data_IF_386753127524
#
_entry.id   IF_386753127524
#
_cell.length_a   1.000
_cell.length_b   1.000
_cell.length_c   1.000
_cell.angle_alpha   90.00
_cell.angle_beta   90.00
_cell.angle_gamma   90.00
#
_symmetry.space_group_name_H-M   'P 1'
#
loop_
_entity.id
_entity.type
_entity.pdbx_description
1 polymer ?
#
# COMPACT_ATOMS: atom_id res chain seq x y z
N UNK A 1 6.83 0.24 10.65
CA UNK A 1 8.18 -0.21 11.02
C UNK A 1 8.74 0.70 11.58
N UNK A 2 8.29 2.10 11.22
CA UNK A 2 9.36 3.24 11.60
C UNK A 2 8.74 4.21 13.07
N UNK A 3 8.24 3.54 13.45
CA UNK A 3 7.71 4.31 14.53
C UNK A 3 8.70 4.22 15.66
N UNK A 4 8.32 5.17 17.08
CA UNK A 4 10.06 5.01 18.20
C UNK A 4 8.87 4.10 18.83
N UNK A 5 10.36 3.06 19.25
CA UNK A 5 10.76 1.76 19.30
C UNK A 5 10.02 0.89 20.50
N UNK A 6 8.98 2.28 21.27
CA UNK A 6 8.82 1.69 22.45
C UNK A 6 7.08 2.27 22.01
N UNK A 7 6.82 2.09 20.72
CA UNK A 7 5.16 2.77 20.36
C UNK A 7 4.83 0.33 20.26
N UNK A 8 3.50 0.40 20.95
CA UNK A 8 3.22 -1.20 20.62
C UNK A 8 3.21 -1.51 19.48
N UNK A 9 2.61 -2.86 19.35
CA UNK A 9 2.52 -3.74 18.48
C UNK A 9 3.74 -4.61 17.47
N UNK A 10 3.90 -4.81 16.24
CA UNK A 10 4.75 -4.75 15.08
C UNK A 10 4.48 -4.17 14.09
N UNK A 11 5.77 -3.81 13.19
CA UNK A 11 5.49 -3.12 11.88
C UNK A 11 5.92 -4.46 10.38
N UNK A 12 6.00 -5.26 11.62
CA UNK A 12 6.56 -7.08 10.35
C UNK A 12 6.22 -8.37 10.64
N UNK A 13 5.54 -9.16 9.88
CA UNK A 13 5.09 -10.47 10.12
C UNK A 13 5.38 -10.95 9.43
N UNK A 14 5.98 -12.49 9.56
CA UNK A 14 6.30 -13.63 8.73
C UNK A 14 5.72 -14.56 9.12
N UNK A 15 4.52 -14.53 8.00
CA UNK A 15 3.02 -15.70 7.99
C UNK A 15 3.31 -16.62 7.14
N UNK A 16 2.94 -17.88 7.98
CA UNK A 16 2.58 -19.32 7.36
C UNK A 16 1.18 -19.45 6.51
N UNK A 17 1.30 -19.46 4.99
CA UNK A 17 0.16 -19.50 4.37
C UNK A 17 -0.07 -20.70 4.50
N UNK A 18 -1.53 -20.99 4.49
CA UNK A 18 -2.36 -22.31 4.19
C UNK A 18 -1.45 -23.77 2.96
N UNK A 19 -0.95 -22.82 2.23
CA UNK A 19 0.50 -24.10 1.47
C UNK A 19 1.53 -23.94 1.92
N UNK A 20 1.81 -23.66 3.16
CA UNK A 20 3.01 -23.80 3.82
C UNK A 20 4.51 -22.87 3.26
N UNK A 21 3.73 -21.86 2.50
CA UNK A 21 5.18 -20.98 2.03
C UNK A 21 4.99 -19.94 3.36
N UNK A 22 6.10 -18.91 3.29
CA UNK A 22 6.69 -18.15 4.21
C UNK A 22 6.15 -16.82 3.15
N UNK A 23 5.26 -15.96 3.83
CA UNK A 23 5.14 -14.51 3.51
C UNK A 23 5.76 -13.22 4.46
N UNK A 24 6.98 -12.39 4.66
CA UNK A 24 6.86 -11.62 4.77
C UNK A 24 6.24 -10.26 4.84
N UNK A 25 5.28 -9.46 5.41
CA UNK A 25 4.54 -8.78 5.29
C UNK A 25 4.96 -7.35 6.22
N UNK A 26 5.00 -6.23 5.48
CA UNK A 26 5.84 -5.29 6.46
C UNK A 26 4.71 -4.09 5.93
N UNK A 27 4.69 -3.07 7.00
CA UNK A 27 4.04 -1.82 6.95
C UNK A 27 4.90 -0.60 7.16
N UNK A 28 5.39 0.26 6.43
CA UNK A 28 6.17 1.58 6.72
C UNK A 28 5.47 2.80 6.47
N UNK A 29 5.79 3.95 6.87
CA UNK A 29 5.33 5.45 6.35
C UNK A 29 6.02 6.17 6.20
N UNK A 30 5.37 6.38 4.75
CA UNK A 30 6.35 8.12 4.69
C UNK A 30 6.19 9.33 5.53
N UNK A 31 7.47 10.24 5.04
CA UNK A 31 7.29 11.68 5.90
C UNK A 31 7.09 12.63 5.48
N UNK A 32 7.17 12.89 3.96
CA UNK A 32 6.48 13.97 3.17
C UNK A 32 4.91 13.72 3.48
N UNK A 33 4.53 14.90 4.06
CA UNK A 33 3.18 15.53 4.27
C UNK A 33 2.27 14.44 5.06
N UNK A 34 3.30 14.16 5.43
CA UNK A 34 2.61 13.40 6.72
C UNK A 34 3.43 13.91 8.36
N UNK A 35 2.19 13.82 9.35
CA UNK A 35 2.46 14.09 10.24
C UNK A 35 1.49 13.14 11.63
N UNK A 36 2.65 12.69 12.70
CA UNK A 36 3.90 13.42 13.12
C UNK A 36 4.74 12.83 12.08
N UNK A 37 6.09 13.85 11.66
CA UNK A 37 6.93 13.14 11.27
C UNK A 37 7.63 11.87 11.91
N UNK A 38 7.84 10.26 11.32
CA UNK A 38 8.68 9.38 12.18
C UNK A 38 9.90 9.26 11.79
N UNK A 39 10.48 8.03 12.11
CA UNK A 39 11.85 7.91 11.80
C UNK A 39 11.63 7.65 9.96
N UNK A 40 12.88 7.50 9.66
CA UNK A 40 13.65 7.22 7.87
C UNK A 40 13.03 6.06 7.95
N UNK A 41 12.24 5.92 7.07
CA UNK A 41 11.51 4.25 6.46
C UNK A 41 12.55 3.53 5.88
N UNK A 42 13.69 4.12 5.53
CA UNK A 42 14.40 3.09 4.02
C UNK A 42 15.20 2.39 5.06
N UNK A 43 16.25 2.64 6.05
CA UNK A 43 17.06 1.86 6.77
C UNK A 43 15.49 0.65 7.29
N UNK A 44 14.84 1.39 8.36
CA UNK A 44 13.73 0.37 9.00
C UNK A 44 13.44 -0.45 7.89
N UNK A 45 13.01 -0.68 6.86
CA UNK A 45 12.91 -1.64 5.78
C UNK A 45 14.43 -2.27 5.07
N UNK A 46 15.66 -1.85 5.26
CA UNK A 46 16.38 -2.56 4.82
C UNK A 46 16.99 -3.28 5.94
N UNK A 47 16.58 -3.47 7.18
CA UNK A 47 16.87 -4.21 8.06
C UNK A 47 16.02 -5.46 8.12
N UNK A 48 14.98 -5.00 8.04
CA UNK A 48 13.74 -6.42 7.66
C UNK A 48 14.25 -7.20 6.26
N UNK A 49 14.16 -6.42 5.35
CA UNK A 49 15.00 -7.37 4.05
C UNK A 49 16.30 -7.62 4.58
N UNK A 50 17.06 -7.60 4.99
CA UNK A 50 18.24 -8.54 5.33
C UNK A 50 18.12 -9.28 6.42
N UNK A 51 17.51 -9.09 7.40
CA UNK A 51 17.00 -10.52 8.47
C UNK A 51 15.85 -11.54 7.66
N UNK A 52 15.53 -11.09 7.00
CA UNK A 52 14.24 -11.90 6.23
C UNK A 52 14.74 -11.91 5.05
N UNK A 53 15.71 -12.32 4.07
CA UNK A 53 16.29 -12.14 2.78
C UNK A 53 14.65 -13.46 1.92
N UNK A 54 14.24 -12.62 0.70
CA UNK A 54 13.29 -13.12 -0.25
C UNK A 54 13.91 -14.56 -0.91
N UNK A 55 13.58 -15.53 -1.11
CA UNK A 55 14.23 -16.87 -1.79
C UNK A 55 15.04 -17.78 -0.92
N UNK A 56 15.48 -17.04 0.23
CA UNK A 56 16.16 -17.48 1.74
C UNK A 56 15.46 -18.06 2.69
N UNK A 57 14.62 -17.06 3.31
CA UNK A 57 14.01 -16.85 4.19
C UNK A 57 12.84 -17.24 4.27
N UNK A 58 12.50 -16.00 3.19
CA UNK A 58 10.71 -16.23 3.33
C UNK A 58 10.63 -16.36 1.53
N UNK A 59 9.00 -16.89 1.27
CA UNK A 59 8.84 -17.19 -0.24
C UNK A 59 8.34 -15.97 -0.90
N UNK A 60 8.10 -15.12 -0.33
CA UNK A 60 7.03 -13.60 -0.89
C UNK A 60 7.64 -12.46 0.33
N UNK A 61 7.96 -11.07 0.03
CA UNK A 61 7.63 -9.65 0.92
C UNK A 61 6.89 -8.87 -0.06
N UNK A 62 5.94 -8.55 1.22
CA UNK A 62 5.14 -7.52 0.62
C UNK A 62 5.28 -6.52 1.57
N UNK A 63 5.23 -5.19 1.04
CA UNK A 63 5.53 -4.11 1.22
C UNK A 63 4.36 -3.04 1.45
N UNK A 64 3.53 -2.69 2.43
CA UNK A 64 2.67 -1.38 2.10
C UNK A 64 3.13 -0.45 2.77
N UNK A 65 3.46 0.09 1.74
CA UNK A 65 3.87 2.14 1.81
C UNK A 65 3.16 3.18 2.07
N UNK A 66 2.92 3.19 3.34
CA UNK A 66 1.56 4.55 3.34
C UNK A 66 2.43 5.61 3.49
N UNK A 67 1.71 6.50 2.32
CA UNK A 67 2.66 7.73 2.49
C UNK A 67 1.86 8.29 1.51
N UNK A 68 1.94 10.15 1.70
CA UNK A 68 1.33 10.81 0.92
C UNK A 68 1.87 11.03 -0.84
N UNK A 69 3.23 11.33 -0.83
CA UNK A 69 4.15 11.73 -1.88
C UNK A 69 4.12 10.79 -2.81
N UNK A 70 3.89 11.26 -4.42
CA UNK A 70 4.16 9.33 -5.51
C UNK A 70 6.06 9.55 -5.64
N UNK A 71 6.84 10.53 -5.36
CA UNK A 71 8.40 10.18 -5.35
C UNK A 71 8.52 9.98 -4.35
N UNK A 72 8.23 9.90 -2.63
CA UNK A 72 8.41 8.80 -1.73
C UNK A 72 8.06 7.81 -1.79
N UNK A 73 7.20 7.57 -2.12
CA UNK A 73 6.59 5.67 -3.13
C UNK A 73 7.51 5.24 -4.16
N UNK A 74 7.37 6.24 -5.11
CA UNK A 74 8.52 5.34 -6.32
C UNK A 74 9.93 5.04 -5.63
N UNK A 75 10.69 6.34 -4.68
CA UNK A 75 11.92 5.73 -4.24
C UNK A 75 11.33 4.73 -3.39
N UNK A 76 10.43 4.24 -3.05
CA UNK A 76 10.57 2.87 -1.68
C UNK A 76 10.54 1.94 -2.70
N UNK A 77 9.93 1.66 -3.48
CA UNK A 77 9.44 0.91 -5.24
C UNK A 77 11.44 0.81 -5.53
N UNK A 78 11.70 1.62 -6.34
CA UNK A 78 12.96 1.40 -6.19
C UNK A 78 14.00 1.39 -5.79
N UNK A 79 13.89 1.67 -4.31
CA UNK A 79 14.97 1.21 -3.51
C UNK A 79 14.48 -0.08 -2.60
N UNK A 80 13.89 -1.18 -3.02
CA UNK A 80 13.13 -2.62 -2.70
C UNK A 80 13.34 -3.65 -3.97
N UNK A 81 13.48 -2.68 -5.07
CA UNK A 81 14.01 -3.48 -6.58
C UNK A 81 14.39 -4.79 -5.97
N UNK A 82 14.14 -6.07 -6.94
CA UNK A 82 14.80 -7.25 -6.72
C UNK A 82 15.11 -7.77 -5.34
N UNK A 83 14.23 -7.25 -4.25
CA UNK A 83 14.46 -7.60 -2.71
C UNK A 83 12.66 -7.69 -2.18
N UNK A 84 12.42 -7.68 -3.26
CA UNK A 84 10.73 -7.66 -2.52
C UNK A 84 9.91 -8.25 -3.65
N UNK A 85 8.70 -8.80 -3.34
CA UNK A 85 7.84 -9.70 -4.14
C UNK A 85 6.90 -8.66 -4.94
N UNK A 86 6.31 -7.57 -3.79
CA UNK A 86 5.31 -6.27 -4.01
C UNK A 86 5.96 -5.14 -3.07
N UNK A 87 5.94 -4.00 -3.71
CA UNK A 87 5.86 -2.55 -2.72
C UNK A 87 4.25 -1.54 -3.54
N UNK A 88 3.63 -1.58 -2.34
CA UNK A 88 2.47 -0.96 -2.83
C UNK A 88 2.08 0.16 -2.13
N UNK A 89 2.05 1.25 -2.54
CA UNK A 89 1.51 2.50 -1.55
C UNK A 89 -0.10 2.10 -1.36
N UNK A 90 0.16 2.87 0.08
CA UNK A 90 -1.30 3.81 0.53
C UNK A 90 -1.20 4.97 0.60
N UNK A 91 -2.80 5.49 1.62
CA UNK A 91 -2.82 6.51 2.05
C UNK A 91 -3.97 7.40 1.41
N UNK A 92 -3.69 7.78 0.07
CA UNK A 92 -4.33 8.54 -1.08
C UNK A 92 -5.48 8.20 -1.13
N UNK A 93 -6.07 6.89 -0.95
CA UNK A 93 -7.41 6.94 -1.13
C UNK A 93 -7.79 6.73 -2.72
N UNK A 94 -6.86 6.82 -3.69
CA UNK A 94 -7.53 6.63 -5.15
C UNK A 94 -6.38 5.94 -6.03
N UNK A 95 -7.17 4.39 -6.33
CA UNK A 95 -6.27 4.02 -6.74
C UNK A 95 -5.41 4.38 -8.25
N UNK A 96 -4.21 4.39 -8.52
CA UNK A 96 -3.18 4.36 -9.33
C UNK A 96 -3.39 3.66 -10.37
N UNK A 97 -3.16 3.75 -11.89
CA UNK A 97 -3.06 3.13 -12.96
C UNK A 97 -1.45 2.53 -13.47
N UNK A 98 -0.25 2.89 -12.47
CA UNK A 98 1.24 2.64 -12.80
C UNK A 98 1.35 1.19 -12.16
N UNK A 99 0.68 0.37 -12.03
CA UNK A 99 1.10 -0.58 -11.84
C UNK A 99 2.00 -1.17 -13.00
N UNK A 100 3.08 -1.94 -12.37
CA UNK A 100 4.31 -2.47 -13.55
C UNK A 100 5.68 -3.24 -12.20
N UNK A 101 6.12 -4.25 -12.93
CA UNK A 101 7.29 -5.07 -12.46
C UNK A 101 8.74 -4.09 -12.85
N UNK A 102 9.15 -4.10 -12.32
CA UNK A 102 10.47 -2.50 -12.29
C UNK A 102 11.46 -4.00 -12.87
N UNK A 103 12.57 -3.06 -13.04
CA UNK A 103 13.44 -4.09 -13.75
C UNK A 103 14.37 -5.16 -12.96
N UNK A 104 14.42 -5.52 -11.48
CA UNK A 104 14.49 -6.32 -10.41
C UNK A 104 14.02 -7.59 -10.75
N UNK A 105 12.48 -6.88 -10.74
CA UNK A 105 11.44 -7.60 -10.41
C UNK A 105 10.73 -8.20 -9.60
N UNK A 106 10.55 -6.23 -8.70
CA UNK A 106 9.47 -6.36 -7.82
C UNK A 106 8.20 -5.66 -8.71
N UNK A 107 7.11 -6.03 -7.74
CA UNK A 107 5.55 -5.04 -8.71
C UNK A 107 5.72 -4.10 -7.69
N UNK A 108 5.46 -3.10 -8.53
CA UNK A 108 5.16 -2.07 -7.82
C UNK A 108 3.56 -1.32 -8.69
N UNK A 109 2.76 -0.18 -7.51
CA UNK A 109 1.74 0.30 -7.49
C UNK A 109 1.86 1.61 -6.67
N UNK A 110 1.83 2.93 -6.84
CA UNK A 110 1.51 4.13 -6.23
C UNK A 110 0.36 4.33 -4.88
N UNK A 111 -0.71 3.59 -5.48
CA UNK A 111 -1.56 3.62 -4.56
C UNK A 111 -2.73 2.24 -4.89
N UNK A 112 -3.07 1.59 -3.74
CA UNK A 112 -4.08 0.69 -3.65
C UNK A 112 -5.58 1.11 -3.97
N UNK A 113 -5.27 2.66 -3.42
CA UNK A 113 -6.66 2.97 -3.61
C UNK A 113 -7.71 2.60 -2.02
N UNK A 114 -8.32 2.93 -2.00
CA UNK A 114 -9.71 2.71 -1.03
C UNK A 114 -10.39 1.63 -1.11
N UNK A 115 -11.19 0.76 0.02
CA UNK A 115 -12.28 -0.42 -0.02
C UNK A 115 -12.94 0.77 1.20
N UNK A 116 -13.83 1.68 0.02
CA UNK A 116 -15.68 2.66 0.43
C UNK A 116 -16.11 3.12 -0.29
N UNK A 117 -16.78 4.19 -0.43
CA UNK A 117 -17.95 5.01 -1.25
C UNK A 117 -17.23 5.81 -1.73
N UNK A 118 -17.26 5.74 -2.95
CA UNK A 118 -16.31 6.86 -4.08
C UNK A 118 -17.05 8.02 -4.66
N UNK A 119 -18.43 7.94 -4.42
CA UNK A 119 -19.18 9.15 -3.99
C UNK A 119 -19.05 9.76 -3.42
N UNK A 120 -18.26 10.35 -2.66
CA UNK A 120 -17.56 10.79 -1.15
C UNK A 120 -16.32 11.93 -1.73
N UNK A 121 -16.11 12.38 -0.72
CA UNK A 121 -14.53 13.19 -0.84
C UNK A 121 -13.57 12.28 0.11
N UNK A 122 -12.76 11.36 -0.37
CA UNK A 122 -11.89 10.69 0.41
C UNK A 122 -12.64 9.94 1.04
N UNK A 123 -13.65 9.39 1.14
CA UNK A 123 -14.07 7.92 2.30
C UNK A 123 -15.26 9.07 2.84
N UNK A 124 -15.51 10.62 2.70
CA UNK A 124 -16.08 11.04 3.92
C UNK A 124 -17.13 12.05 3.06
N UNK A 125 -18.38 11.81 3.94
CA UNK A 125 -19.41 12.69 3.39
C UNK A 125 -19.27 14.35 2.80
N UNK A 126 -19.83 14.66 1.88
CA UNK A 126 -19.43 15.34 0.60
C UNK A 126 -19.04 17.00 1.35
N UNK A 127 -20.34 17.38 2.36
CA UNK A 127 -20.86 18.67 2.70
C UNK A 127 -19.52 19.48 3.45
N UNK A 128 -19.12 18.70 4.85
CA UNK A 128 -18.11 19.31 5.62
C UNK A 128 -16.40 19.12 4.57
N UNK A 129 -15.99 18.14 3.85
CA UNK A 129 -14.76 18.39 3.16
C UNK A 129 -15.19 19.97 2.49
N UNK A 130 -16.04 20.05 1.38
CA UNK A 130 -16.29 21.12 0.71
C UNK A 130 -16.38 22.20 1.35
N UNK A 131 -16.70 22.22 2.48
CA UNK A 131 -17.12 23.54 3.02
C UNK A 131 -15.49 24.01 4.44
N UNK A 132 -15.02 23.08 4.70
CA UNK A 132 -13.64 23.53 5.34
C UNK A 132 -12.64 24.26 3.53
N UNK A 133 -12.90 23.44 2.71
CA UNK A 133 -12.11 24.00 1.39
C UNK A 133 -12.39 25.82 0.90
N UNK A 134 -13.76 25.82 1.47
CA UNK A 134 -14.78 27.38 0.58
C UNK A 134 -14.53 28.29 1.58
N UNK A 135 -14.45 27.76 2.63
CA UNK A 135 -15.26 28.86 4.03
C UNK A 135 -13.66 28.73 4.88
N UNK A 136 -13.02 27.78 4.97
CA UNK A 136 -11.88 27.75 6.02
C UNK A 136 -12.41 27.39 7.33
N UNK A 137 -13.44 27.23 8.01
CA UNK A 137 -14.16 26.77 9.15
C UNK A 137 -14.73 25.82 8.92
N UNK A 138 -14.52 24.54 9.76
CA UNK A 138 -14.94 23.66 10.28
C UNK A 138 -16.56 23.92 10.49
N UNK A 139 -17.36 23.69 10.14
CA UNK A 139 -19.11 23.58 10.32
C UNK A 139 -19.45 22.49 10.91
N UNK A 140 -18.96 21.68 10.60
CA UNK A 140 -19.49 20.18 11.49
C UNK A 140 -18.18 18.72 11.17
N UNK A 141 -18.73 18.08 12.02
CA UNK A 141 -17.70 16.85 12.07
C UNK A 141 -17.63 16.36 11.35
N UNK A 142 -16.60 15.64 10.75
CA UNK A 142 -16.44 14.86 9.49
C UNK A 142 -17.24 13.11 9.48
N UNK A 143 -18.05 12.81 8.72
CA UNK A 143 -18.81 11.63 8.79
C UNK A 143 -18.36 11.00 7.66
N UNK A 144 -18.14 9.19 7.61
CA UNK A 144 -17.84 8.59 6.63
C UNK A 144 -19.19 8.23 5.85
N UNK A 145 -19.02 8.52 4.26
CA UNK A 145 -19.87 8.15 2.99
C UNK A 145 -20.62 6.74 3.59
N UNK A 146 -21.43 6.59 3.64
CA UNK A 146 -22.15 4.99 3.55
C UNK A 146 -23.22 4.84 1.99
N UNK A 147 -22.87 5.32 1.13
CA UNK A 147 -23.02 4.82 -0.34
C UNK A 147 -22.44 3.34 -0.51
N UNK A 148 -23.08 3.02 -1.77
CA UNK A 148 -22.06 1.79 -2.58
C UNK A 148 -20.58 1.68 -2.46
N UNK A 149 -20.17 0.61 -1.68
CA UNK A 149 -18.46 0.68 -1.79
C UNK A 149 -17.89 0.12 -3.06
N UNK A 150 -17.04 0.86 -3.32
CA UNK A 150 -15.94 0.27 -4.33
C UNK A 150 -14.96 -0.58 -3.43
N UNK A 151 -14.44 -1.80 -3.58
CA UNK A 151 -13.57 -2.90 -3.54
C UNK A 151 -12.04 -2.42 -4.15
N UNK A 152 -10.91 -1.67 -3.65
CA UNK A 152 -9.87 -1.70 -4.36
C UNK A 152 -8.95 -2.30 -3.76
N UNK A 153 -8.02 -2.52 -5.08
CA UNK A 153 -6.62 -3.33 -4.57
C UNK A 153 -5.34 -3.92 -5.53
N UNK A 154 -4.79 -4.93 -4.82
CA UNK A 154 -3.81 -5.01 -6.45
C UNK A 154 -3.58 -6.44 -5.85
N UNK A 155 -2.97 -7.07 -7.04
CA UNK A 155 -2.97 -8.34 -7.20
C UNK A 155 -1.68 -8.58 -7.72
N UNK A 156 -0.42 -9.58 -7.01
CA UNK A 156 0.35 -10.12 -7.32
C UNK A 156 0.48 -11.48 -7.43
N UNK A 157 1.20 -12.28 -8.54
CA UNK A 157 1.26 -13.24 -8.79
C UNK A 157 3.33 -13.37 -8.71
N UNK A 158 2.89 -14.27 -7.97
CA UNK A 158 5.07 -14.40 -7.72
C UNK A 158 5.76 -15.82 -8.34
N UNK A 159 6.73 -15.80 -8.50
CA UNK A 159 8.42 -16.69 -9.03
C UNK A 159 8.24 -17.78 -7.58
N UNK A 160 7.77 -18.77 -7.79
CA UNK A 160 7.90 -20.12 -6.88
C UNK A 160 9.17 -20.65 -6.23
N UNK A 161 10.55 -20.15 -7.67
CA UNK A 161 12.15 -20.08 -7.21
C UNK A 161 12.55 -18.98 -6.73
N UNK A 162 12.05 -17.80 -7.22
CA UNK A 162 12.63 -16.24 -6.71
C UNK A 162 11.98 -15.43 -5.77
N UNK A 163 10.75 -15.93 -6.18
CA UNK A 163 9.49 -15.12 -5.43
C UNK A 163 9.58 -13.73 -5.35
N UNK A 164 9.73 -12.78 -6.90
CA UNK A 164 10.12 -11.94 -7.47
C UNK A 164 8.67 -11.74 -8.12
N UNK A 165 7.78 -10.66 -8.87
CA UNK A 165 6.92 -10.92 -9.49
C UNK A 165 6.84 -10.73 -11.00
N UNK A 166 5.71 -11.49 -10.99
CA UNK A 166 5.39 -12.48 -12.41
C UNK A 166 4.36 -11.70 -13.31
N UNK A 167 2.96 -11.36 -12.57
CA UNK A 167 2.21 -10.41 -12.72
C UNK A 167 1.88 -9.74 -11.87
N UNK A 168 1.05 -8.49 -12.09
CA UNK A 168 0.53 -7.60 -11.42
C UNK A 168 -0.72 -6.73 -12.42
N UNK A 169 -1.36 -6.54 -11.49
CA UNK A 169 -3.04 -6.29 -11.92
C UNK A 169 -4.01 -5.94 -10.75
N UNK A 170 -4.51 -4.26 -11.11
CA UNK A 170 -4.93 -3.78 -10.05
C UNK A 170 -6.45 -4.41 -9.78
N UNK A 171 -7.31 -3.92 -9.02
CA UNK A 171 -8.38 -4.83 -8.42
C UNK A 171 -9.36 -3.75 -7.89
N UNK A 172 -10.37 -3.35 -9.02
CA UNK A 172 -11.45 -3.01 -8.41
C UNK A 172 -12.94 -3.08 -8.89
N UNK A 173 -13.49 -3.61 -7.53
CA UNK A 173 -15.17 -4.25 -7.57
C UNK A 173 -16.25 -3.62 -6.99
N UNK A 174 -17.32 -3.78 -8.09
CA UNK A 174 -18.71 -2.60 -7.57
C UNK A 174 -18.53 -1.10 -7.11
N UNK A 175 -19.20 -1.18 -6.68
CA UNK A 175 -19.58 0.65 -6.29
C UNK A 175 -19.44 1.65 -7.25
N UNK A 176 -18.74 1.70 -7.55
CA UNK A 176 -18.74 3.67 -8.78
C UNK A 176 -17.79 3.49 -9.41
N UNK A 177 -16.13 2.87 -8.90
CA UNK A 177 -15.29 3.13 -9.86
C UNK A 177 -15.20 1.96 -10.94
N UNK A 178 -14.67 2.40 -12.42
CA UNK A 178 -14.74 1.01 -13.54
C UNK A 178 -14.05 0.41 -13.11
N UNK A 179 -14.71 -1.30 -13.38
CA UNK A 179 -14.28 -2.38 -12.31
C UNK A 179 -13.05 -2.71 -13.31
N UNK A 180 -11.90 -3.52 -12.46
CA UNK A 180 -10.41 -4.23 -13.04
C UNK A 180 -10.64 -5.35 -12.56
N UNK A 181 -10.78 -6.24 -13.31
CA UNK A 181 -10.44 -8.27 -13.44
C UNK A 181 -8.97 -8.16 -13.33
N UNK A 182 -9.10 -9.65 -12.34
CA UNK A 182 -7.25 -9.79 -12.62
C UNK A 182 -7.02 -11.23 -13.35
N UNK A 183 -6.53 -10.38 -14.51
CA UNK A 183 -6.68 -11.78 -15.81
C UNK A 183 -5.98 -12.87 -15.40
N UNK A 184 -5.33 -13.10 -14.04
CA UNK A 184 -4.29 -14.07 -14.06
C UNK A 184 -4.66 -14.84 -12.40
N UNK A 185 -6.12 -14.37 -12.30
CA UNK A 185 -6.68 -15.05 -11.05
C UNK A 185 -8.01 -16.37 -11.56
#
# INVERSE_FOLDING_TARGET
LNWPADCPGRGTALVDTASGRRVLVMNAMGRVMIEPVLDDPFPAVSRELEACPLGVACDAVLIDFHAETTSEKMSMGHFCDGRASLVVGTHTHVPTADHQILPGGTGFMSDAGMCGDYDSVIGMEKAEPLNRFQRKLPVERMRPAEGPATVCGVAVETDDATGLARAIAPIRVGGRLSEAAVSFW
#
